data_IF_921424852872
#
_entry.id   IF_921424852872
#
_cell.length_a   1.000
_cell.length_b   1.000
_cell.length_c   1.000
_cell.angle_alpha   90.00
_cell.angle_beta   90.00
_cell.angle_gamma   90.00
#
_symmetry.space_group_name_H-M   'P 1'
#
loop_
_entity.id
_entity.type
_entity.pdbx_description
1 polymer ?
#
# COMPACT_ATOMS: atom_id res chain seq x y z
N UNK A 1 21.32 -7.81 22.28
CA UNK A 1 20.08 -6.37 22.20
C UNK A 1 19.17 -7.62 20.95
N UNK A 2 18.63 -8.13 22.31
CA UNK A 2 17.26 -8.42 20.99
C UNK A 2 16.09 -7.77 20.39
N UNK A 3 16.44 -7.94 18.82
CA UNK A 3 15.27 -7.05 18.36
C UNK A 3 13.96 -6.87 18.26
N UNK A 4 13.58 -5.66 18.56
CA UNK A 4 12.36 -5.72 18.04
C UNK A 4 11.43 -6.20 17.21
N UNK A 5 10.44 -7.42 17.53
CA UNK A 5 9.30 -8.16 16.72
C UNK A 5 9.21 -7.12 15.88
N UNK A 6 9.24 -7.57 14.69
CA UNK A 6 8.91 -6.40 13.73
C UNK A 6 7.15 -6.27 13.49
N UNK A 7 7.13 -5.42 14.07
CA UNK A 7 5.30 -4.81 14.21
C UNK A 7 4.76 -5.45 12.76
N UNK A 8 3.86 -6.26 12.31
CA UNK A 8 3.09 -6.51 11.33
C UNK A 8 1.95 -6.31 11.77
N UNK A 9 1.29 -5.39 11.92
CA UNK A 9 -0.54 -4.74 12.59
C UNK A 9 -1.24 -5.55 11.92
N UNK A 10 -2.00 -6.65 12.34
CA UNK A 10 -2.94 -7.16 11.97
C UNK A 10 -4.15 -6.83 11.28
N UNK A 11 -5.19 -7.34 10.34
CA UNK A 11 -5.78 -5.88 9.88
C UNK A 11 -6.86 -5.14 10.91
N UNK A 12 -6.83 -5.83 11.74
CA UNK A 12 -7.97 -5.00 13.25
C UNK A 12 -7.06 -3.85 13.56
N UNK A 13 -5.58 -3.48 12.95
CA UNK A 13 -5.00 -2.59 13.55
C UNK A 13 -4.62 -1.90 12.64
N UNK A 14 -5.09 -1.60 11.78
CA UNK A 14 -5.60 -0.82 10.71
C UNK A 14 -6.40 0.47 10.49
N UNK A 15 -5.87 1.47 10.29
CA UNK A 15 -7.13 2.38 9.76
C UNK A 15 -7.95 2.09 9.02
N UNK A 16 -9.07 2.10 8.56
CA UNK A 16 -10.22 1.95 7.28
C UNK A 16 -9.82 2.71 6.38
N UNK A 17 -9.66 1.87 5.06
CA UNK A 17 -9.13 2.77 3.62
C UNK A 17 -9.78 4.28 3.25
N UNK A 18 -9.49 5.40 3.12
CA UNK A 18 -9.90 6.44 3.04
C UNK A 18 -11.50 5.89 1.90
N UNK A 19 -12.34 6.88 1.43
CA UNK A 19 -12.88 6.77 0.46
C UNK A 19 -12.73 6.50 -0.86
N UNK A 20 -13.07 5.30 -1.64
CA UNK A 20 -12.84 5.24 -2.73
C UNK A 20 -11.51 4.08 -2.87
N UNK A 21 -10.97 4.00 -1.84
CA UNK A 21 -9.76 3.03 -1.68
C UNK A 21 -10.20 1.66 -1.35
N UNK A 22 -9.70 0.32 -1.66
CA UNK A 22 -10.04 -0.74 -1.24
C UNK A 22 -8.57 -1.49 -1.01
N UNK A 23 -8.60 -2.58 -0.04
CA UNK A 23 -7.23 -3.00 0.11
C UNK A 23 -6.81 -2.88 1.98
N UNK A 24 -5.76 -2.59 2.30
CA UNK A 24 -5.18 -2.54 3.01
C UNK A 24 -5.09 -4.18 3.49
N UNK A 25 -4.93 -5.32 2.75
CA UNK A 25 -4.36 -6.65 2.99
C UNK A 25 -2.96 -6.52 2.96
N UNK A 26 -2.26 -7.44 3.78
CA UNK A 26 -1.19 -8.12 3.92
C UNK A 26 -0.43 -8.74 2.78
N UNK A 27 0.03 -8.83 1.43
CA UNK A 27 -0.18 -9.40 0.38
C UNK A 27 1.62 -9.79 0.56
N UNK A 28 1.92 -11.34 0.26
CA UNK A 28 2.84 -12.08 0.36
C UNK A 28 3.38 -11.89 -1.43
N UNK A 29 4.20 -11.05 -1.64
CA UNK A 29 5.09 -10.88 -2.75
C UNK A 29 6.04 -11.80 -3.41
N UNK A 30 6.38 -12.56 -2.63
CA UNK A 30 7.35 -14.20 -2.94
C UNK A 30 8.86 -14.04 -2.07
N UNK A 31 9.55 -14.65 -1.77
CA UNK A 31 10.71 -14.40 -1.15
C UNK A 31 10.60 -14.13 -0.04
N UNK A 32 9.46 -14.26 0.78
CA UNK A 32 9.18 -13.93 2.24
C UNK A 32 9.14 -12.26 2.40
N UNK A 33 8.79 -11.81 1.65
CA UNK A 33 8.96 -10.25 0.91
C UNK A 33 6.98 -10.14 1.23
N UNK A 34 6.75 -9.86 2.72
CA UNK A 34 4.96 -9.29 2.54
C UNK A 34 4.78 -7.52 2.43
N UNK A 35 3.80 -7.15 1.53
CA UNK A 35 4.02 -5.59 1.32
C UNK A 35 2.53 -5.52 1.58
N UNK A 36 2.25 -4.21 2.20
CA UNK A 36 0.96 -3.95 2.45
C UNK A 36 0.37 -2.84 1.38
N UNK A 37 -0.99 -2.97 0.53
CA UNK A 37 -1.38 -2.45 -0.46
C UNK A 37 -2.44 -2.20 -0.63
N UNK A 38 -3.01 -0.41 -1.27
CA UNK A 38 -4.35 -0.32 -1.45
C UNK A 38 -4.19 -0.01 -2.69
N UNK A 39 -5.82 0.09 -3.11
CA UNK A 39 -5.60 0.31 -4.96
C UNK A 39 -6.50 1.37 -4.81
N UNK A 40 -7.07 2.50 -5.60
CA UNK A 40 -8.03 3.41 -6.34
C UNK A 40 -8.42 3.07 -7.36
N UNK A 41 -9.68 1.96 -7.57
CA UNK A 41 -9.97 1.21 -8.87
C UNK A 41 -10.05 2.44 -10.16
N UNK A 42 -10.94 3.29 -9.40
CA UNK A 42 -11.45 4.56 -10.72
C UNK A 42 -10.10 5.44 -11.32
N UNK A 43 -9.19 5.37 -10.36
CA UNK A 43 -7.70 5.97 -10.93
C UNK A 43 -6.90 5.32 -11.10
N UNK A 44 -6.94 3.52 -10.95
CA UNK A 44 -6.06 3.18 -11.60
C UNK A 44 -4.36 3.25 -10.85
N UNK A 45 -4.64 3.58 -9.40
CA UNK A 45 -3.52 3.77 -8.77
C UNK A 45 -3.79 2.16 -7.71
N UNK A 46 -2.20 2.59 -7.32
CA UNK A 46 -1.63 1.76 -5.96
C UNK A 46 -1.42 2.63 -5.07
N UNK A 47 -1.16 2.45 -3.98
CA UNK A 47 -0.55 2.68 -2.55
C UNK A 47 0.51 1.74 -1.51
N UNK A 48 1.47 1.45 -1.47
CA UNK A 48 1.87 0.48 -0.63
C UNK A 48 3.71 0.50 -0.47
N UNK A 49 3.28 -0.49 0.84
CA UNK A 49 4.92 0.11 1.38
C UNK A 49 5.40 -1.92 1.75
N UNK A 50 6.74 -2.15 1.75
CA UNK A 50 7.31 -3.63 2.21
C UNK A 50 6.84 -3.69 3.87
N UNK A 51 6.53 -4.65 4.69
CA UNK A 51 6.21 -4.53 6.29
C UNK A 51 7.58 -5.59 6.66
N UNK A 52 8.56 -6.34 5.94
CA UNK A 52 9.55 -6.90 6.52
C UNK A 52 10.46 -6.00 6.47
N UNK A 53 10.81 -5.15 5.53
CA UNK A 53 11.95 -4.38 5.38
C UNK A 53 11.35 -2.96 4.95
N UNK A 54 10.41 -1.75 5.89
CA UNK A 54 9.82 -0.96 5.64
C UNK A 54 10.83 0.27 5.56
N UNK A 55 11.10 0.93 4.22
CA UNK A 55 11.81 1.73 4.08
C UNK A 55 11.33 3.17 3.18
N UNK A 56 10.37 2.84 2.48
CA UNK A 56 9.44 3.89 1.77
C UNK A 56 7.87 2.90 1.89
N UNK A 57 7.27 4.08 1.07
CA UNK A 57 5.90 4.02 0.28
C UNK A 57 6.04 4.36 -1.01
N UNK A 58 6.00 3.31 -1.91
CA UNK A 58 5.45 3.85 -3.36
C UNK A 58 3.95 4.18 -3.59
N UNK A 59 4.17 4.88 -4.70
CA UNK A 59 2.82 4.84 -5.15
C UNK A 59 3.15 4.96 -7.28
N UNK A 60 2.23 4.08 -6.88
CA UNK A 60 2.03 3.50 -8.68
C UNK A 60 0.83 3.46 -9.51
N UNK A 61 1.12 3.54 -10.87
CA UNK A 61 -0.31 3.39 -12.03
C UNK A 61 -0.27 1.58 -12.20
N UNK A 62 -1.39 1.45 -11.72
CA UNK A 62 -2.06 0.32 -11.74
C UNK A 62 -2.75 -0.23 -12.83
N UNK A 63 -2.85 -1.31 -13.56
CA UNK A 63 -4.16 -1.74 -14.36
C UNK A 63 -5.01 -2.98 -14.16
N UNK A 64 -6.12 -3.27 -13.73
CA UNK A 64 -7.00 -4.44 -13.73
C UNK A 64 -6.59 -5.58 -14.94
N UNK A 65 -6.03 -6.42 -14.71
CA UNK A 65 -5.96 -7.97 -15.64
C UNK A 65 -6.10 -8.56 -14.87
N UNK A 66 -7.78 -8.83 -14.68
CA UNK A 66 -8.28 -9.78 -13.83
C UNK A 66 -9.49 -9.56 -13.78
N UNK A 67 -10.66 -10.65 -13.08
CA UNK A 67 -12.11 -10.20 -12.91
C UNK A 67 -12.65 -9.98 -11.82
N UNK A 68 -11.54 -9.86 -10.86
CA UNK A 68 -12.04 -9.16 -9.31
C UNK A 68 -11.21 -8.19 -9.09
N UNK A 69 -11.43 -7.06 -8.46
CA UNK A 69 -11.11 -5.54 -8.87
C UNK A 69 -10.59 -5.78 -7.08
N UNK A 70 -11.37 -6.82 -6.27
CA UNK A 70 -10.96 -6.61 -5.23
C UNK A 70 -9.18 -7.06 -4.41
N UNK A 71 -9.18 -8.54 -5.22
CA UNK A 71 -7.69 -8.58 -4.91
C UNK A 71 -6.97 -7.36 -5.35
N UNK A 72 -5.55 -7.25 -4.42
CA UNK A 72 -4.65 -6.52 -5.09
C UNK A 72 -3.52 -7.02 -6.15
N UNK A 73 -3.29 -8.12 -6.11
CA UNK A 73 -2.74 -9.36 -7.32
C UNK A 73 -3.35 -8.99 -8.72
N UNK A 74 -4.58 -9.13 -8.64
CA UNK A 74 -5.27 -8.82 -10.48
C UNK A 74 -4.68 -7.63 -10.90
N UNK A 75 -3.76 -6.50 -10.01
CA UNK A 75 -3.81 -5.12 -10.29
C UNK A 75 -2.38 -5.10 -10.60
N UNK A 76 -1.89 -5.12 -12.53
CA UNK A 76 -0.66 -5.33 -12.53
C UNK A 76 -0.26 -3.92 -12.58
N UNK A 77 1.38 -3.73 -12.25
CA UNK A 77 2.13 -2.64 -12.56
C UNK A 77 2.53 -1.95 -13.41
N UNK A 78 1.66 -0.58 -14.23
CA UNK A 78 2.82 -0.15 -15.31
C UNK A 78 3.42 0.70 -14.91
N UNK A 79 3.48 1.97 -14.16
CA UNK A 79 4.74 2.80 -13.87
C UNK A 79 4.52 2.91 -12.05
N UNK A 80 5.74 3.37 -11.93
CA UNK A 80 6.07 4.23 -10.89
C UNK A 80 5.54 5.72 -10.74
N UNK A 81 4.99 6.54 -10.11
CA UNK A 81 4.74 7.71 -9.71
C UNK A 81 5.42 8.45 -8.85
N UNK A 82 5.48 8.14 -7.69
CA UNK A 82 5.81 8.61 -6.57
C UNK A 82 6.51 7.92 -5.32
N UNK A 83 7.64 8.33 -4.56
CA UNK A 83 7.57 7.17 -3.29
C UNK A 83 8.23 8.57 -2.38
N UNK A 84 7.71 8.02 -1.40
CA UNK A 84 8.14 8.62 0.52
C UNK A 84 8.72 7.92 1.28
N UNK A 85 9.74 7.97 1.99
CA UNK A 85 10.73 7.29 2.53
C UNK A 85 10.33 7.57 4.31
N UNK A 86 10.13 6.54 4.88
CA UNK A 86 9.93 6.40 5.96
C UNK A 86 11.01 5.84 7.23
N UNK A 87 10.53 5.69 8.32
CA UNK A 87 11.23 4.95 9.20
C UNK A 87 10.50 4.14 9.80
N UNK A 88 10.24 3.08 9.49
CA UNK A 88 9.41 1.68 10.18
C UNK A 88 7.97 1.55 9.57
N UNK A 89 7.90 0.40 9.95
CA UNK A 89 6.31 0.36 9.47
C UNK A 89 5.00 0.93 9.65
N UNK A 90 5.22 1.39 11.28
CA UNK A 90 4.14 2.63 11.42
C UNK A 90 4.43 3.58 10.72
N UNK A 91 5.24 4.48 10.27
CA UNK A 91 5.75 5.76 9.64
C UNK A 91 5.25 5.28 8.15
N UNK A 92 5.77 4.55 7.70
CA UNK A 92 5.27 3.88 6.50
C UNK A 92 3.67 3.45 6.04
N UNK A 93 2.99 3.28 7.25
CA UNK A 93 1.55 2.97 7.15
C UNK A 93 0.90 4.76 7.24
N UNK A 94 1.49 5.13 8.33
CA UNK A 94 1.04 6.41 8.48
C UNK A 94 0.76 7.45 7.14
N UNK A 95 2.64 7.07 6.28
CA UNK A 95 2.51 7.73 5.42
C UNK A 95 1.72 7.47 3.88
N UNK A 96 1.40 6.28 4.12
CA UNK A 96 0.81 5.75 3.17
C UNK A 96 -0.77 5.96 3.01
N UNK A 97 -1.18 6.17 3.83
CA UNK A 97 -2.76 6.94 4.22
C UNK A 97 -2.73 8.54 4.08
N UNK A 98 -1.77 9.04 4.47
CA UNK A 98 -1.77 10.34 4.41
C UNK A 98 -1.61 10.16 2.57
N UNK A 99 -0.70 10.10 2.14
CA UNK A 99 -0.76 9.42 0.41
C UNK A 99 -1.74 9.69 -0.45
N UNK A 100 -2.33 8.36 0.29
CA UNK A 100 -3.66 8.21 -0.75
C UNK A 100 -4.88 9.36 -0.13
N UNK A 101 -5.06 9.98 0.70
CA UNK A 101 -5.74 11.08 1.08
C UNK A 101 -5.53 12.59 0.47
N UNK A 102 -4.08 12.45 -0.25
CA UNK A 102 -3.40 13.24 -0.62
C UNK A 102 -4.16 13.43 -2.21
N UNK A 103 -4.17 12.04 -2.59
CA UNK A 103 -4.33 11.67 -3.96
C UNK A 103 -5.24 11.95 -4.68
N UNK A 104 -6.37 12.87 -3.77
CA UNK A 104 -7.52 13.29 -4.11
C UNK A 104 -7.45 14.41 -4.60
N UNK A 105 -7.02 15.39 -4.55
CA UNK A 105 -6.90 16.94 -4.86
C UNK A 105 -6.38 16.54 -6.26
N UNK A 106 -6.29 16.33 -7.29
CA UNK A 106 -5.14 16.50 -8.75
C UNK A 106 -6.80 16.09 -9.45
N UNK A 107 -7.96 17.03 -9.59
CA UNK A 107 -9.59 17.42 -9.97
C UNK A 107 -9.68 18.99 -9.94
N UNK A 108 -8.41 19.66 -10.59
CA UNK A 108 -8.81 20.83 -10.87
C UNK A 108 -7.91 21.28 -11.99
#
# INVERSE_FOLDING_TARGET
>A
MAGSSPSVHGPEDIPEAPDGWIGGDLVNTGGNLFARMWIHPEKELRVGYAVDDPDSVGVERVRLEGEDQSNPLSWVHVDNLEGETCDGEQDCLETAIRTMSASDLDCR
#
